data_IF_002943950863
#
_entry.id   IF_002943950863
#
_cell.length_a   1.000
_cell.length_b   1.000
_cell.length_c   1.000
_cell.angle_alpha   90.00
_cell.angle_beta   90.00
_cell.angle_gamma   90.00
#
_symmetry.space_group_name_H-M   'P 1'
#
loop_
_entity.id
_entity.type
_entity.pdbx_description
1 polymer ?
#
# COMPACT_ATOMS: atom_id res chain seq x y z
N UNK A 1 -7.90 -13.11 -32.49
CA UNK A 1 -8.06 -13.36 -30.94
C UNK A 1 -9.14 -14.01 -30.75
N UNK A 2 -9.40 -15.45 -30.33
CA UNK A 2 -10.47 -16.57 -30.19
C UNK A 2 -11.29 -15.96 -29.28
N UNK A 3 -12.60 -16.01 -28.87
CA UNK A 3 -13.56 -15.50 -28.49
C UNK A 3 -13.38 -16.02 -26.94
N UNK A 4 -12.94 -17.30 -26.70
CA UNK A 4 -12.71 -18.05 -25.23
C UNK A 4 -11.37 -16.83 -24.70
N UNK A 5 -10.42 -16.72 -25.15
CA UNK A 5 -9.11 -15.83 -24.99
C UNK A 5 -10.19 -14.10 -24.42
N UNK A 6 -11.18 -14.13 -25.28
CA UNK A 6 -11.65 -12.53 -25.08
C UNK A 6 -12.62 -12.78 -23.45
N UNK A 7 -13.57 -14.02 -23.33
CA UNK A 7 -13.80 -14.32 -22.07
C UNK A 7 -13.11 -13.76 -20.67
N UNK A 8 -12.01 -14.46 -20.85
CA UNK A 8 -10.98 -14.80 -19.80
C UNK A 8 -10.40 -13.08 -19.70
N UNK A 9 -10.06 -12.73 -20.94
CA UNK A 9 -9.69 -11.31 -20.78
C UNK A 9 -10.37 -10.17 -20.21
N UNK A 10 -11.87 -10.61 -20.36
CA UNK A 10 -12.25 -8.87 -19.62
C UNK A 10 -12.87 -9.52 -18.40
N UNK A 11 -12.69 -10.99 -17.83
CA UNK A 11 -13.06 -10.96 -16.37
C UNK A 11 -11.86 -10.89 -15.26
N UNK A 12 -10.40 -11.00 -16.09
CA UNK A 12 -9.26 -10.27 -15.16
C UNK A 12 -9.33 -8.71 -15.70
N UNK A 13 -9.26 -7.97 -16.36
CA UNK A 13 -9.87 -7.04 -16.68
C UNK A 13 -10.57 -5.88 -15.45
N UNK A 14 -11.63 -6.85 -15.47
CA UNK A 14 -12.68 -6.55 -15.17
C UNK A 14 -12.26 -6.46 -13.12
N UNK A 15 -12.06 -7.84 -12.79
CA UNK A 15 -11.51 -8.08 -11.44
C UNK A 15 -10.34 -6.89 -10.94
N UNK A 16 -9.33 -6.92 -11.51
CA UNK A 16 -7.70 -6.09 -11.50
C UNK A 16 -8.09 -4.58 -10.95
N UNK A 17 -9.40 -4.10 -12.50
CA UNK A 17 -9.46 -2.30 -12.22
C UNK A 17 -10.63 -2.09 -11.09
N UNK A 18 -11.80 -3.20 -10.69
CA UNK A 18 -12.45 -3.05 -9.46
C UNK A 18 -11.56 -3.75 -7.96
N UNK A 19 -10.36 -4.15 -7.90
CA UNK A 19 -9.79 -4.40 -6.90
C UNK A 19 -9.28 -2.50 -6.47
N UNK A 20 -9.21 -2.58 -4.87
CA UNK A 20 -8.53 -2.00 -4.23
C UNK A 20 -6.93 -1.83 -3.70
N UNK A 21 -6.73 -2.75 -4.13
CA UNK A 21 -5.25 -3.36 -3.85
C UNK A 21 -5.00 -4.54 -5.36
N UNK A 22 -3.60 -4.55 -5.00
CA UNK A 22 -2.82 -5.52 -5.69
C UNK A 22 -3.42 -6.76 -5.64
N UNK A 23 -3.70 -7.84 -6.71
CA UNK A 23 -4.56 -9.45 -6.32
C UNK A 23 -3.03 -10.13 -5.94
N UNK A 24 -3.32 -11.32 -5.30
CA UNK A 24 -3.04 -12.51 -5.76
C UNK A 24 -2.63 -13.30 -7.24
N UNK A 25 -1.90 -13.36 -7.55
CA UNK A 25 -2.05 -13.89 -9.35
C UNK A 25 -2.77 -15.43 -9.23
N UNK A 26 -3.41 -15.97 -8.09
CA UNK A 26 -3.86 -17.51 -8.16
C UNK A 26 -4.84 -16.99 -8.41
N UNK A 27 -5.85 -16.05 -7.84
CA UNK A 27 -7.21 -15.19 -7.74
C UNK A 27 -7.70 -14.97 -9.07
N UNK A 28 -6.43 -13.81 -9.80
CA UNK A 28 -6.36 -13.62 -10.69
C UNK A 28 -6.82 -14.72 -11.84
N UNK A 29 -5.67 -15.91 -12.11
CA UNK A 29 -5.99 -17.23 -12.54
C UNK A 29 -6.95 -17.87 -12.65
N UNK A 30 -7.81 -17.79 -11.28
CA UNK A 30 -8.97 -18.62 -11.07
C UNK A 30 -10.04 -17.73 -11.26
N UNK A 31 -9.99 -16.59 -11.70
CA UNK A 31 -10.76 -15.89 -12.34
C UNK A 31 -11.02 -15.75 -14.20
N UNK A 32 -10.08 -15.98 -14.15
CA UNK A 32 -9.66 -16.50 -15.82
C UNK A 32 -10.65 -17.86 -15.85
N UNK A 33 -10.10 -19.17 -15.24
CA UNK A 33 -10.37 -20.24 -15.25
C UNK A 33 -11.91 -20.05 -15.67
N UNK A 34 -12.48 -19.37 -14.40
CA UNK A 34 -14.08 -19.30 -14.16
C UNK A 34 -14.60 -19.52 -15.14
N UNK A 35 -14.41 -18.27 -15.92
CA UNK A 35 -14.83 -17.41 -16.92
C UNK A 35 -14.69 -18.04 -18.12
N UNK A 36 -13.74 -19.26 -18.50
CA UNK A 36 -12.99 -19.91 -19.85
C UNK A 36 -12.32 -20.81 -19.24
N UNK A 37 -13.25 -22.59 -18.78
CA UNK A 37 -12.81 -23.31 -18.33
C UNK A 37 -11.63 -24.27 -19.09
N UNK A 38 -11.79 -24.28 -20.17
CA UNK A 38 -11.00 -24.76 -21.15
C UNK A 38 -9.68 -24.29 -21.90
N UNK A 39 -9.57 -23.30 -20.77
CA UNK A 39 -7.83 -22.27 -21.14
C UNK A 39 -7.22 -22.96 -20.32
N UNK A 40 -7.71 -24.06 -19.24
CA UNK A 40 -6.53 -24.95 -18.09
C UNK A 40 -6.88 -26.26 -18.85
N UNK A 41 -5.69 -26.78 -19.84
CA UNK A 41 -4.07 -27.12 -19.27
C UNK A 41 -3.04 -26.28 -19.76
N UNK A 42 -3.40 -25.72 -20.92
CA UNK A 42 -2.42 -25.19 -21.30
C UNK A 42 -1.85 -23.85 -21.75
N UNK A 43 -2.97 -22.98 -20.96
CA UNK A 43 -3.23 -21.29 -20.83
C UNK A 43 -3.14 -21.03 -22.42
N UNK A 44 -4.00 -21.39 -22.99
CA UNK A 44 -4.22 -21.64 -24.65
C UNK A 44 -2.57 -21.53 -25.52
N UNK A 45 -1.79 -22.42 -25.03
CA UNK A 45 -0.69 -22.44 -25.37
C UNK A 45 0.54 -21.55 -25.15
N UNK A 46 0.87 -20.92 -24.54
CA UNK A 46 1.75 -20.20 -23.26
C UNK A 46 2.08 -20.66 -22.39
N UNK A 47 1.95 -21.81 -22.27
CA UNK A 47 2.86 -22.66 -21.50
C UNK A 47 2.42 -22.28 -19.88
N UNK A 48 1.63 -21.39 -19.61
CA UNK A 48 1.58 -20.99 -17.96
C UNK A 48 0.64 -19.96 -17.99
N UNK A 49 -0.10 -19.55 -16.81
CA UNK A 49 -0.44 -18.31 -16.13
C UNK A 49 0.12 -16.92 -16.53
N UNK A 50 1.09 -16.58 -16.02
CA UNK A 50 2.06 -15.56 -16.40
C UNK A 50 2.44 -15.32 -17.68
N UNK A 51 2.38 -16.21 -18.41
CA UNK A 51 3.04 -16.27 -20.00
C UNK A 51 1.55 -15.32 -20.85
N UNK A 52 0.90 -16.25 -20.21
CA UNK A 52 -0.60 -15.72 -20.62
C UNK A 52 -1.07 -14.67 -20.92
N UNK A 53 -1.24 -13.77 -19.33
CA UNK A 53 -1.15 -13.11 -19.15
C UNK A 53 -0.65 -11.86 -19.76
N UNK A 54 0.78 -11.64 -19.59
CA UNK A 54 1.40 -10.76 -20.48
C UNK A 54 1.19 -10.84 -21.93
N UNK A 55 0.94 -12.10 -22.51
CA UNK A 55 0.40 -11.65 -23.71
C UNK A 55 -0.86 -11.04 -24.16
N UNK A 56 -1.91 -11.62 -23.08
CA UNK A 56 -3.36 -11.08 -23.41
C UNK A 56 -3.89 -10.53 -22.99
N UNK A 57 -3.27 -9.63 -21.76
CA UNK A 57 -3.82 -8.95 -20.90
C UNK A 57 -2.34 -7.65 -20.47
N UNK A 58 -1.93 -7.32 -21.91
CA UNK A 58 -0.39 -6.08 -21.48
C UNK A 58 -1.35 -4.85 -20.44
N UNK A 59 -2.54 -4.39 -20.31
CA UNK A 59 -2.85 -3.66 -19.64
C UNK A 59 -2.86 -3.63 -18.07
N UNK A 60 -2.50 -5.14 -17.69
CA UNK A 60 -1.99 -5.09 -16.08
C UNK A 60 -0.46 -5.48 -16.13
N UNK A 61 -0.37 -4.91 -14.85
CA UNK A 61 1.58 -5.58 -14.39
C UNK A 61 1.19 -6.52 -13.43
N UNK A 62 2.37 -7.02 -13.97
CA UNK A 62 2.71 -8.69 -12.66
C UNK A 62 3.61 -8.94 -12.26
N UNK A 63 4.11 -8.75 -10.70
CA UNK A 63 5.33 -9.26 -10.41
C UNK A 63 5.11 -9.67 -9.66
N UNK A 64 6.02 -10.68 -8.97
CA UNK A 64 6.32 -11.32 -7.58
C UNK A 64 5.05 -12.08 -6.49
N UNK A 65 4.25 -12.43 -8.20
CA UNK A 65 2.76 -13.52 -7.56
C UNK A 65 1.87 -12.42 -7.63
N UNK A 66 2.11 -11.38 -7.99
CA UNK A 66 0.49 -10.24 -7.50
C UNK A 66 0.54 -9.86 -9.02
N UNK A 67 -0.93 -9.05 -9.68
CA UNK A 67 -1.10 -8.51 -10.57
C UNK A 67 -2.12 -7.20 -9.87
N UNK A 68 -1.90 -6.18 -10.99
CA UNK A 68 -3.13 -4.83 -10.64
C UNK A 68 -2.84 -4.00 -11.67
N UNK A 69 -4.06 -2.93 -11.60
CA UNK A 69 -3.59 -1.65 -12.81
C UNK A 69 -2.72 -0.75 -12.39
N UNK A 70 -1.71 -1.09 -13.56
CA UNK A 70 -0.15 -0.03 -13.19
C UNK A 70 -0.87 1.52 -13.53
N UNK A 71 -2.21 1.71 -14.04
CA UNK A 71 -2.29 3.46 -13.56
C UNK A 71 -3.05 3.88 -12.52
N UNK A 72 -2.92 2.58 -11.19
CA UNK A 72 -3.86 2.84 -9.97
C UNK A 72 -2.47 2.26 -8.74
N UNK A 73 -1.92 1.49 -8.99
CA UNK A 73 -0.77 0.51 -8.15
C UNK A 73 0.49 0.44 -9.11
N UNK A 74 1.10 0.21 -8.04
CA UNK A 74 2.58 -0.13 -8.62
C UNK A 74 3.31 -1.71 -8.12
N UNK A 75 4.35 -1.72 -7.96
CA UNK A 75 5.23 -2.87 -7.66
C UNK A 75 5.51 -2.55 -5.91
N UNK A 76 5.30 -1.17 -5.53
CA UNK A 76 5.46 -1.02 -4.38
C UNK A 76 4.35 -0.79 -3.26
N UNK A 77 2.89 -1.16 -4.04
CA UNK A 77 1.90 -1.13 -3.31
C UNK A 77 1.45 -2.60 -3.57
N UNK A 78 2.13 -3.55 -4.29
CA UNK A 78 2.34 -4.89 -3.57
C UNK A 78 2.09 -5.32 -2.25
N UNK A 79 0.83 -5.75 -1.52
CA UNK A 79 0.99 -6.39 -0.46
C UNK A 79 2.05 -7.46 -0.32
N UNK A 80 3.00 -7.40 -1.21
CA UNK A 80 4.11 -8.76 -1.63
C UNK A 80 4.27 -9.43 -0.50
N UNK A 81 4.88 -11.13 -0.57
CA UNK A 81 5.34 -11.88 0.49
C UNK A 81 6.52 -11.60 0.71
N UNK A 82 6.41 -10.04 0.83
CA UNK A 82 7.56 -9.08 1.05
C UNK A 82 7.20 -7.76 2.10
N UNK A 83 6.01 -8.00 2.63
CA UNK A 83 6.26 -7.71 4.16
C UNK A 83 7.63 -7.58 4.59
N UNK A 84 8.45 -6.41 5.10
CA UNK A 84 9.19 -6.44 6.11
C UNK A 84 8.77 -7.21 6.91
N UNK A 85 9.30 -8.95 7.42
CA UNK A 85 8.61 -9.45 8.69
C UNK A 85 9.20 -8.38 9.67
N UNK A 86 7.80 -7.74 9.96
CA UNK A 86 8.19 -7.09 11.62
C UNK A 86 8.00 -7.93 12.47
N UNK A 87 8.48 -7.69 13.63
CA UNK A 87 8.47 -7.98 14.91
C UNK A 87 6.90 -8.56 15.20
N UNK A 88 6.68 -9.79 15.98
CA UNK A 88 5.08 -9.87 15.59
C UNK A 88 4.14 -8.74 16.65
N UNK A 89 4.81 -7.89 17.33
CA UNK A 89 3.88 -6.56 17.62
C UNK A 89 3.17 -6.01 16.92
N UNK A 90 4.24 -5.56 15.74
CA UNK A 90 4.02 -5.03 14.33
C UNK A 90 3.20 -5.04 13.21
N UNK A 91 3.37 -7.01 13.12
CA UNK A 91 2.63 -7.42 12.21
C UNK A 91 1.08 -7.25 12.75
N UNK A 92 0.47 -7.21 14.21
CA UNK A 92 -0.41 -7.63 15.00
C UNK A 92 -0.77 -6.17 14.76
N UNK A 93 -0.32 -5.24 14.73
CA UNK A 93 -0.61 -3.78 14.36
C UNK A 93 -1.26 -3.64 13.42
N UNK A 94 -0.14 -4.15 12.20
CA UNK A 94 -0.75 -4.03 10.65
C UNK A 94 -2.07 -4.36 10.89
N UNK A 95 -2.21 -5.59 10.64
CA UNK A 95 -3.31 -6.43 10.84
C UNK A 95 -4.49 -6.24 11.80
N UNK A 96 -4.62 -5.22 12.54
CA UNK A 96 -5.88 -4.77 12.98
C UNK A 96 -6.42 -3.57 12.71
N UNK A 97 -5.09 -2.80 12.56
CA UNK A 97 -5.27 -1.45 11.88
C UNK A 97 -5.43 -0.95 10.60
N UNK A 98 -4.97 -1.48 9.56
CA UNK A 98 -4.66 -1.16 8.19
C UNK A 98 -3.82 -0.56 8.23
N UNK A 99 -2.91 -0.27 8.89
CA UNK A 99 -1.61 0.80 8.60
C UNK A 99 -0.76 0.09 7.56
N UNK A 100 -0.17 1.23 6.23
CA UNK A 100 1.09 1.06 6.12
C UNK A 100 2.07 -0.64 6.40
N UNK A 101 2.21 -1.26 5.81
CA UNK A 101 3.57 -2.09 6.39
C UNK A 101 5.22 -1.65 5.98
N UNK A 102 5.16 -0.66 6.87
CA UNK A 102 6.17 -0.21 6.33
C UNK A 102 7.65 -0.12 7.94
N UNK A 103 9.11 -0.65 7.55
CA UNK A 103 10.09 -0.59 8.78
C UNK A 103 10.21 0.84 9.03
N UNK A 104 10.50 1.34 10.06
CA UNK A 104 10.73 2.43 11.03
C UNK A 104 11.24 3.51 10.27
N UNK A 105 12.33 3.07 9.36
CA UNK A 105 13.10 3.93 8.52
C UNK A 105 12.41 4.91 7.06
N UNK A 106 11.50 3.97 6.95
CA UNK A 106 10.47 4.08 5.80
C UNK A 106 9.08 5.10 6.45
N UNK A 107 9.06 4.83 7.52
CA UNK A 107 8.38 5.87 8.36
C UNK A 107 9.25 7.03 8.53
N UNK A 108 10.09 7.19 8.67
CA UNK A 108 10.97 8.62 8.94
C UNK A 108 11.04 9.10 7.39
N UNK A 109 11.22 8.54 6.54
CA UNK A 109 11.24 9.26 5.36
C UNK A 109 9.59 10.04 4.78
N UNK A 110 8.94 8.80 5.02
CA UNK A 110 7.50 9.24 4.62
C UNK A 110 7.04 10.72 5.48
N UNK A 111 7.73 10.83 6.81
CA UNK A 111 6.49 11.71 7.92
C UNK A 111 7.99 13.10 7.41
N UNK A 112 8.68 12.95 7.42
CA UNK A 112 10.04 14.46 6.81
C UNK A 112 9.10 14.10 5.55
N UNK A 113 9.30 13.58 4.25
CA UNK A 113 8.65 14.44 3.23
C UNK A 113 7.52 14.91 2.85
N UNK A 114 6.52 14.58 4.10
CA UNK A 114 5.22 14.83 4.15
C UNK A 114 5.41 16.42 4.98
N UNK A 115 6.26 16.30 5.89
CA UNK A 115 6.53 17.91 6.76
C UNK A 115 6.80 18.74 5.88
N UNK A 116 7.70 18.57 4.93
CA UNK A 116 8.52 19.57 3.61
C UNK A 116 7.37 19.69 3.03
N UNK A 117 6.96 18.99 2.43
CA UNK A 117 5.88 18.99 0.86
C UNK A 117 4.68 20.18 1.60
N UNK A 118 4.03 20.01 2.70
CA UNK A 118 3.11 21.11 3.33
C UNK A 118 3.94 22.55 3.85
N UNK A 119 5.36 22.69 3.76
CA UNK A 119 6.12 23.65 4.35
C UNK A 119 6.06 24.31 3.24
N UNK A 120 6.47 23.69 2.14
CA UNK A 120 6.51 24.68 0.51
C UNK A 120 5.44 24.55 -0.07
N UNK A 121 4.34 23.75 -0.08
CA UNK A 121 2.81 23.97 -0.94
C UNK A 121 2.02 24.03 -0.27
N UNK A 122 0.75 24.43 -0.83
CA UNK A 122 -0.56 24.82 0.07
C UNK A 122 -0.76 23.32 -0.28
N UNK A 123 -1.65 22.52 1.13
CA UNK A 123 -2.21 21.57 0.94
C UNK A 123 -3.18 21.49 0.28
N UNK A 124 -3.29 20.56 -0.82
CA UNK A 124 -3.92 19.74 -1.95
C UNK A 124 -4.04 18.43 -1.78
N UNK A 125 -4.84 17.45 -0.81
CA UNK A 125 -4.77 16.26 -0.93
C UNK A 125 -4.36 15.00 -1.86
N UNK A 126 -5.10 15.48 -3.17
CA UNK A 126 -4.36 14.78 -4.19
C UNK A 126 -2.75 14.90 -4.76
N UNK A 127 -2.73 16.55 -4.80
CA UNK A 127 -1.49 16.43 -5.26
C UNK A 127 -0.06 16.48 -4.11
N UNK A 128 -0.28 16.63 -2.62
CA UNK A 128 0.31 16.23 -1.81
C UNK A 128 0.96 14.64 -1.63
N UNK A 129 0.06 13.90 -1.71
CA UNK A 129 -0.33 13.06 -2.02
C UNK A 129 0.78 11.93 -2.95
N UNK A 130 0.63 12.82 -4.34
CA UNK A 130 1.59 12.89 -4.94
C UNK A 130 2.88 13.14 -5.31
N UNK A 131 3.30 14.56 -4.60
CA UNK A 131 4.52 14.61 -4.35
C UNK A 131 5.68 14.33 -3.46
N UNK A 132 4.80 13.93 -2.62
CA UNK A 132 5.42 13.42 -1.30
C UNK A 132 5.42 12.01 -1.78
N UNK A 133 5.02 11.00 -2.53
CA UNK A 133 5.38 9.90 -2.82
C UNK A 133 6.58 10.09 -3.87
N UNK A 134 6.16 10.85 -4.73
CA UNK A 134 7.62 11.40 -5.63
C UNK A 134 8.67 11.36 -4.90
N UNK A 135 8.87 11.98 -4.07
CA UNK A 135 9.65 12.42 -2.59
C UNK A 135 10.56 10.83 -2.61
N UNK A 136 9.55 10.36 -1.83
CA UNK A 136 9.97 9.07 -1.13
C UNK A 136 10.96 8.10 -2.46
N UNK A 137 10.13 8.24 -3.72
CA UNK A 137 10.70 7.79 -4.74
C UNK A 137 12.26 8.01 -5.22
N UNK A 138 12.52 9.51 -5.31
CA UNK A 138 13.43 10.24 -5.28
C UNK A 138 14.44 9.87 -3.83
N UNK A 139 14.01 9.67 -2.96
CA UNK A 139 14.73 9.01 -1.95
C UNK A 139 15.41 7.18 -2.06
N UNK A 140 15.27 6.95 -2.94
CA UNK A 140 15.58 5.15 -3.08
C UNK A 140 14.73 4.63 -2.19
N UNK A 141 13.30 5.11 -1.49
CA UNK A 141 12.32 4.42 -0.73
C UNK A 141 10.86 3.78 -1.26
N UNK A 142 10.91 2.22 -1.75
CA UNK A 142 9.64 1.64 -2.20
C UNK A 142 8.68 2.20 -2.20
N UNK A 143 8.13 3.48 -1.51
CA UNK A 143 6.81 3.59 -0.62
C UNK A 143 5.88 3.73 -1.35
N UNK A 144 4.95 3.01 -1.54
CA UNK A 144 3.56 3.12 -2.63
C UNK A 144 2.60 4.29 -2.48
N UNK A 145 1.91 4.46 -3.34
CA UNK A 145 0.80 6.00 -3.14
C UNK A 145 -0.35 5.90 -2.03
N UNK A 146 -0.49 4.50 -2.18
CA UNK A 146 -2.21 4.38 -1.14
C UNK A 146 -1.31 4.13 0.17
N UNK A 147 0.17 3.75 0.62
CA UNK A 147 0.56 4.05 1.95
C UNK A 147 0.75 5.55 2.25
N UNK A 148 1.06 6.08 1.31
CA UNK A 148 1.62 7.76 1.13
C UNK A 148 0.18 8.16 2.08
N UNK A 149 -1.36 7.93 1.02
CA UNK A 149 -2.48 8.55 0.82
C UNK A 149 -3.20 8.34 2.79
N UNK A 150 -2.63 6.82 3.12
CA UNK A 150 -3.03 6.29 4.24
C UNK A 150 -2.82 7.01 5.54
N UNK A 151 -1.35 7.70 4.98
CA UNK A 151 -0.81 8.55 6.32
C UNK A 151 -0.95 9.76 6.49
N UNK A 152 -1.54 10.44 5.35
CA UNK A 152 -1.90 11.53 5.07
C UNK A 152 -3.19 11.84 5.59
N UNK A 153 -4.55 10.53 4.92
CA UNK A 153 -5.66 10.32 5.55
C UNK A 153 -5.56 10.19 7.22
N UNK A 154 -4.89 9.78 7.88
CA UNK A 154 -4.84 9.28 9.44
C UNK A 154 -4.73 10.37 10.02
N UNK A 155 -3.70 11.18 9.57
CA UNK A 155 -3.29 12.64 10.20
C UNK A 155 -4.33 13.76 10.18
N UNK A 156 -4.91 14.10 9.14
CA UNK A 156 -5.64 14.51 9.15
C UNK A 156 -7.64 13.90 9.96
N UNK A 157 -7.35 12.87 9.97
CA UNK A 157 -8.96 12.17 10.83
C UNK A 157 -8.44 12.72 12.29
N UNK A 158 -7.46 12.44 12.34
CA UNK A 158 -6.82 12.58 13.69
C UNK A 158 -6.74 14.45 13.89
N UNK A 159 -6.70 15.04 13.17
CA UNK A 159 -7.25 16.17 13.63
C UNK A 159 -6.16 17.51 13.26
N UNK A 160 -5.19 16.55 12.95
CA UNK A 160 -3.94 17.58 11.79
C UNK A 160 -4.64 18.60 11.18
N UNK A 161 -4.16 20.06 11.03
CA UNK A 161 -4.25 20.77 9.70
C UNK A 161 -3.18 20.81 9.32
N UNK A 162 -3.28 20.30 8.34
CA UNK A 162 -1.87 20.40 7.15
C UNK A 162 -1.61 21.15 6.63
N UNK A 163 -3.21 22.40 6.23
CA UNK A 163 -2.80 23.62 5.65
C UNK A 163 -1.97 24.66 6.89
N UNK A 164 -2.07 24.79 7.96
CA UNK A 164 -1.47 24.80 8.98
C UNK A 164 0.29 24.94 8.96
N UNK A 165 0.62 23.82 8.05
CA UNK A 165 1.93 23.57 7.79
C UNK A 165 2.63 22.90 9.11
N UNK A 166 2.09 22.12 9.64
CA UNK A 166 2.68 21.52 11.13
C UNK A 166 4.03 21.16 11.09
N UNK A 167 4.74 21.08 12.08
CA UNK A 167 6.37 20.95 12.16
C UNK A 167 6.19 19.43 11.84
N UNK A 168 7.61 18.64 11.43
CA UNK A 168 7.39 17.30 11.21
C UNK A 168 7.51 16.34 12.79
N UNK A 169 7.76 16.99 13.84
CA UNK A 169 7.89 16.69 15.15
C UNK A 169 6.02 16.35 15.06
N UNK A 170 5.37 17.25 14.61
CA UNK A 170 3.88 17.26 15.55
C UNK A 170 3.15 16.30 13.85
N UNK A 171 3.66 16.49 12.98
CA UNK A 171 3.21 15.23 11.74
C UNK A 171 3.41 14.05 12.74
N UNK A 172 4.52 13.44 12.86
CA UNK A 172 4.76 12.50 13.48
C UNK A 172 3.98 12.04 14.68
N UNK A 173 4.19 12.98 15.79
CA UNK A 173 3.07 12.93 16.78
C UNK A 173 1.70 12.27 16.49
N UNK A 174 1.39 13.35 15.60
CA UNK A 174 -0.26 12.49 15.37
C UNK A 174 -0.27 11.51 14.96
N UNK A 175 0.39 11.25 14.20
CA UNK A 175 0.64 10.38 13.18
C UNK A 175 0.46 8.98 14.30
N UNK A 176 1.23 9.01 14.78
CA UNK A 176 2.00 7.91 16.19
C UNK A 176 0.50 8.07 17.44
N UNK A 177 -0.11 9.23 17.60
CA UNK A 177 -1.23 9.00 18.71
C UNK A 177 -2.22 8.01 17.24
N UNK A 178 -2.83 8.67 16.10
CA UNK A 178 -3.61 7.95 15.37
C UNK A 178 -3.74 6.46 15.44
N UNK A 179 -2.36 5.99 14.71
CA UNK A 179 -2.05 4.48 15.21
C UNK A 179 -2.19 4.29 16.42
N UNK A 180 -2.22 4.62 17.41
CA UNK A 180 -2.33 4.22 18.53
C UNK A 180 -3.91 3.94 19.17
N UNK A 181 -5.02 5.37 18.87
CA UNK A 181 -5.92 5.63 18.82
C UNK A 181 -6.64 4.14 17.98
N UNK A 182 -6.33 3.96 16.71
CA UNK A 182 -6.80 2.61 15.62
C UNK A 182 -6.46 0.88 16.75
N UNK A 183 -5.49 1.12 17.23
CA UNK A 183 -5.21 0.07 18.09
C UNK A 183 -6.19 -0.16 19.25
N UNK A 184 -6.59 0.71 20.36
CA UNK A 184 -7.28 1.45 21.27
C UNK A 184 -8.45 0.72 20.24
N UNK A 185 -9.30 1.50 19.03
CA UNK A 185 -10.77 1.20 18.55
C UNK A 185 -10.27 -0.29 18.58
N UNK A 186 -10.00 -1.24 17.72
CA UNK A 186 -9.93 -2.77 17.94
C UNK A 186 -9.54 -3.26 19.09
N UNK A 187 -10.05 -2.58 20.14
CA UNK A 187 -9.58 -3.63 21.43
C UNK A 187 -8.25 -4.22 21.80
N UNK A 188 -6.75 -4.32 21.11
CA UNK A 188 -6.23 -4.68 21.22
C UNK A 188 -5.16 -3.84 22.43
N UNK A 189 -5.01 -5.16 23.45
CA UNK A 189 -4.41 -4.95 25.10
C UNK A 189 -3.06 -4.37 24.43
N UNK A 190 -2.39 -3.16 24.71
CA UNK A 190 -1.28 -2.55 24.34
C UNK A 190 -0.41 -2.32 25.89
N UNK A 191 0.63 -2.88 26.52
CA UNK A 191 1.39 -2.98 27.33
C UNK A 191 2.41 -1.46 27.30
N UNK A 192 2.29 -0.94 28.55
CA UNK A 192 3.04 0.12 28.57
C UNK A 192 4.70 0.15 27.90
N UNK A 193 5.29 -0.84 27.45
CA UNK A 193 6.28 -1.24 26.99
C UNK A 193 5.96 -1.25 25.15
N UNK A 194 4.87 -2.06 24.93
CA UNK A 194 4.46 -1.85 23.63
C UNK A 194 4.09 -0.59 22.58
N UNK A 195 3.26 0.17 23.76
CA UNK A 195 3.00 1.37 23.45
C UNK A 195 4.01 2.21 23.12
N UNK A 196 5.04 2.16 24.17
CA UNK A 196 6.56 2.69 24.11
C UNK A 196 7.32 1.91 22.36
N UNK A 197 6.53 1.14 21.93
CA UNK A 197 7.70 0.05 20.97
C UNK A 197 6.65 0.60 20.14
N UNK A 198 5.89 0.64 19.79
CA UNK A 198 4.74 0.80 18.41
C UNK A 198 4.87 2.56 18.10
N UNK A 199 4.84 3.43 19.26
CA UNK A 199 5.12 4.80 18.84
C UNK A 199 6.32 5.08 18.38
N UNK A 200 7.67 4.48 18.74
CA UNK A 200 8.91 4.59 18.11
C UNK A 200 9.23 4.39 16.91
N UNK A 201 8.30 3.55 16.28
CA UNK A 201 8.42 2.01 14.81
C UNK A 201 7.60 3.73 14.21
N UNK A 202 6.15 3.58 14.56
CA UNK A 202 5.36 4.41 13.55
C UNK A 202 5.82 5.56 13.23
N UNK A 203 6.16 6.39 14.53
CA UNK A 203 7.12 7.69 14.34
C UNK A 203 8.12 8.04 13.08
N UNK A 204 8.74 6.27 12.93
CA UNK A 204 10.33 6.74 12.08
C UNK A 204 11.38 7.00 13.24
N UNK A 205 10.90 7.03 14.78
CA UNK A 205 11.86 7.44 15.91
C UNK A 205 11.96 8.90 15.72
N UNK A 206 11.37 9.43 15.48
CA UNK A 206 11.34 11.34 15.11
C UNK A 206 11.03 11.92 17.14
N UNK A 207 10.24 10.65 17.43
CA UNK A 207 9.85 11.23 18.88
C UNK A 207 10.75 10.89 19.75
N UNK A 208 11.86 10.17 19.23
CA UNK A 208 12.81 9.78 20.67
C UNK A 208 13.56 11.16 21.07
N UNK A 209 13.96 11.66 21.96
CA UNK A 209 15.05 12.13 22.51
C UNK A 209 16.03 11.59 22.85
#
# INVERSE_FOLDING_TARGET
ETPARQRARRAVLRLVRAADRPLNGGAVAQAAQKAEPDLVPGWDGAGGFASWLSRTVPEVAAASGFVWDPSRFSEADLAGPGGVDLPPLQRQVVDVTDIPNLPTERYRVLLTALAEDVAAHPFDRPETVRRVHDACQTAGEPIGRASVNNVVAGVSYAGLDLAARPSLRKVAETWADNVVGLCRGARMELSGHDLAAVRSWVSGGLLRR
#
